data_IF_314559661255
#
_entry.id   IF_314559661255
#
_cell.length_a   1.000
_cell.length_b   1.000
_cell.length_c   1.000
_cell.angle_alpha   90.00
_cell.angle_beta   90.00
_cell.angle_gamma   90.00
#
_symmetry.space_group_name_H-M   'P 1'
#
loop_
_entity.id
_entity.type
_entity.pdbx_description
1 polymer ?
#
# COMPACT_ATOMS: atom_id res chain seq x y z
N UNK A 1 -36.04 12.66 -10.15
CA UNK A 1 -35.62 13.32 -10.74
C UNK A 1 -34.10 13.05 -9.56
N UNK A 2 -33.24 11.79 -10.12
CA UNK A 2 -32.05 11.65 -8.96
C UNK A 2 -31.20 12.80 -9.15
N UNK A 3 -31.25 13.19 -7.73
CA UNK A 3 -30.21 14.38 -7.61
C UNK A 3 -28.95 14.26 -7.70
N UNK A 4 -28.19 14.90 -8.09
CA UNK A 4 -26.49 14.78 -8.53
C UNK A 4 -25.67 13.96 -6.94
N UNK A 5 -26.54 14.17 -6.30
CA UNK A 5 -26.04 13.84 -4.86
C UNK A 5 -26.19 12.02 -5.10
N UNK A 6 -27.29 11.56 -5.25
CA UNK A 6 -27.23 10.18 -5.21
C UNK A 6 -26.65 9.33 -6.46
N UNK A 7 -26.36 10.24 -7.60
CA UNK A 7 -25.32 9.49 -8.34
C UNK A 7 -23.83 9.29 -7.83
N UNK A 8 -23.43 10.46 -7.14
CA UNK A 8 -22.40 10.39 -6.64
C UNK A 8 -22.04 9.54 -5.43
N UNK A 9 -22.77 9.36 -4.48
CA UNK A 9 -23.38 8.70 -3.71
C UNK A 9 -23.36 7.03 -4.18
N UNK A 10 -23.93 6.71 -5.32
CA UNK A 10 -23.67 5.58 -5.94
C UNK A 10 -22.38 4.97 -6.60
N UNK A 11 -21.95 5.88 -7.17
CA UNK A 11 -20.13 5.73 -7.78
C UNK A 11 -19.59 5.15 -6.25
N UNK A 12 -19.48 6.27 -5.22
CA UNK A 12 -18.53 5.97 -4.27
C UNK A 12 -18.97 4.81 -3.74
N UNK A 13 -20.19 3.75 -3.69
CA UNK A 13 -20.54 2.52 -2.84
C UNK A 13 -20.10 1.44 -4.36
N UNK A 14 -20.27 1.59 -5.60
CA UNK A 14 -19.87 0.69 -6.40
C UNK A 14 -17.68 1.06 -6.27
N UNK A 15 -17.28 1.93 -6.31
CA UNK A 15 -15.94 2.05 -5.77
C UNK A 15 -14.92 1.61 -4.47
N UNK A 16 -15.91 1.54 -3.39
CA UNK A 16 -15.80 0.83 -2.01
C UNK A 16 -15.55 -0.69 -2.31
N UNK A 17 -17.17 -1.40 -3.22
CA UNK A 17 -17.40 -2.42 -3.21
C UNK A 17 -16.41 -3.41 -4.11
N UNK A 18 -15.72 -2.67 -5.38
CA UNK A 18 -14.77 -3.25 -5.94
C UNK A 18 -13.12 -2.91 -5.25
N UNK A 19 -13.00 -2.33 -4.90
CA UNK A 19 -11.89 -1.97 -3.53
C UNK A 19 -11.51 -3.09 -2.39
N UNK A 20 -13.03 -3.08 -1.72
CA UNK A 20 -13.23 -4.41 -0.75
C UNK A 20 -12.51 -5.77 -1.42
N UNK A 21 -13.73 -6.09 -2.69
CA UNK A 21 -13.07 -7.39 -3.20
C UNK A 21 -11.70 -7.42 -4.21
N UNK A 22 -11.05 -6.17 -4.40
CA UNK A 22 -9.86 -6.37 -4.54
C UNK A 22 -8.47 -6.61 -3.62
N UNK A 23 -8.95 -5.74 -1.72
CA UNK A 23 -8.18 -5.69 -1.17
C UNK A 23 -7.89 -7.28 -0.61
N UNK A 24 -9.47 -8.02 -0.20
CA UNK A 24 -10.27 -9.09 0.28
C UNK A 24 -9.66 -10.17 0.04
N UNK A 25 -9.74 -10.62 -1.67
CA UNK A 25 -9.51 -11.74 -2.89
C UNK A 25 -8.21 -11.40 -3.25
N UNK A 26 -8.66 -10.68 -4.31
CA UNK A 26 -7.86 -10.46 -5.41
C UNK A 26 -6.46 -10.14 -5.24
N UNK A 27 -6.00 -9.31 -4.29
CA UNK A 27 -4.58 -8.67 -4.03
C UNK A 27 -4.29 -9.80 -3.25
N UNK A 28 -4.75 -10.57 -1.62
CA UNK A 28 -4.07 -11.56 -1.14
C UNK A 28 -3.83 -12.78 -1.81
N UNK A 29 -4.37 -12.95 -3.00
CA UNK A 29 -4.76 -13.81 -3.42
C UNK A 29 -3.78 -14.28 -4.80
N UNK A 30 -2.98 -13.39 -5.68
CA UNK A 30 -2.04 -12.81 -6.07
C UNK A 30 -0.84 -13.18 -5.51
N UNK A 31 -0.65 -12.25 -4.57
CA UNK A 31 0.45 -12.45 -3.50
C UNK A 31 1.07 -13.55 -2.38
N UNK A 32 -0.02 -14.42 -2.45
CA UNK A 32 0.67 -15.82 -2.10
C UNK A 32 0.91 -16.61 -3.31
N UNK A 33 -0.17 -16.42 -4.42
CA UNK A 33 0.23 -17.48 -5.15
C UNK A 33 1.95 -16.68 -6.00
N UNK A 34 1.80 -15.51 -6.12
CA UNK A 34 3.24 -14.89 -6.52
C UNK A 34 4.75 -15.61 -5.55
N UNK A 35 4.34 -15.49 -4.20
CA UNK A 35 4.86 -16.18 -3.02
C UNK A 35 5.84 -17.26 -3.09
N UNK A 36 4.87 -18.35 -3.76
CA UNK A 36 4.79 -19.68 -3.28
C UNK A 36 5.46 -19.87 -4.89
N UNK A 37 4.85 -19.26 -6.03
CA UNK A 37 5.41 -19.87 -7.59
C UNK A 37 6.68 -18.94 -7.92
N UNK A 38 7.00 -18.23 -7.77
CA UNK A 38 8.13 -17.27 -7.72
C UNK A 38 9.12 -17.28 -6.92
N UNK A 39 8.63 -16.12 -5.46
CA UNK A 39 9.66 -15.90 -5.07
C UNK A 39 10.24 -17.12 -3.93
N UNK A 40 9.82 -18.08 -3.89
CA UNK A 40 10.25 -19.54 -2.84
C UNK A 40 11.13 -20.01 -3.59
N UNK A 41 11.06 -20.73 -5.27
CA UNK A 41 11.84 -21.03 -6.02
C UNK A 41 13.17 -20.07 -6.55
N UNK A 42 13.03 -18.26 -6.41
CA UNK A 42 13.95 -17.34 -6.59
C UNK A 42 15.13 -17.16 -5.17
N UNK A 43 14.16 -17.34 -3.77
CA UNK A 43 14.92 -17.69 -2.55
C UNK A 43 15.80 -18.98 -2.21
N UNK A 44 15.11 -20.14 -3.46
CA UNK A 44 16.40 -21.20 -3.46
C UNK A 44 17.83 -20.59 -4.11
N UNK A 45 17.79 -19.91 -5.45
CA UNK A 45 18.61 -18.99 -6.20
C UNK A 45 19.19 -18.34 -5.52
N UNK A 46 18.82 -17.52 -5.33
CA UNK A 46 19.61 -15.58 -5.11
C UNK A 46 18.64 -14.97 -3.76
N UNK A 47 19.59 -14.78 -2.69
CA UNK A 47 18.59 -14.05 -1.93
C UNK A 47 18.61 -12.87 -2.52
N UNK A 48 19.69 -12.05 -2.61
CA UNK A 48 19.32 -10.89 -3.32
C UNK A 48 18.26 -10.56 -4.25
N UNK A 49 18.07 -11.58 -5.49
CA UNK A 49 16.80 -11.34 -6.05
C UNK A 49 15.83 -11.60 -5.41
N UNK A 50 15.51 -12.39 -4.27
CA UNK A 50 14.52 -12.87 -3.39
C UNK A 50 14.21 -11.45 -2.84
N UNK A 51 15.30 -10.67 -2.35
CA UNK A 51 15.10 -9.16 -1.64
C UNK A 51 14.40 -8.19 -2.52
N UNK A 52 14.71 -8.23 -4.00
CA UNK A 52 14.61 -7.22 -4.69
C UNK A 52 12.82 -7.26 -5.44
N UNK A 53 12.27 -8.75 -5.58
CA UNK A 53 11.02 -8.65 -5.79
C UNK A 53 10.21 -8.76 -4.52
N UNK A 54 10.57 -9.02 -2.98
CA UNK A 54 10.03 -8.53 -2.11
C UNK A 54 9.48 -7.56 -1.87
N UNK A 55 10.90 -6.73 -2.26
CA UNK A 55 10.78 -4.71 -2.52
C UNK A 55 9.90 -4.41 -3.75
N UNK A 56 9.58 -4.96 -4.71
CA UNK A 56 8.93 -4.46 -5.50
C UNK A 56 8.01 -4.74 -5.63
N UNK A 57 7.19 -6.08 -4.98
CA UNK A 57 6.06 -6.27 -4.65
C UNK A 57 5.25 -5.45 -2.88
N UNK A 58 5.96 -5.70 -2.49
CA UNK A 58 5.76 -4.77 -1.16
C UNK A 58 5.22 -3.34 -2.10
N UNK A 59 6.08 -2.84 -2.29
CA UNK A 59 5.46 -1.69 -3.55
C UNK A 59 4.26 -1.23 -3.87
N UNK A 60 4.44 -2.33 -4.79
CA UNK A 60 2.81 -2.53 -5.92
C UNK A 60 2.08 -2.43 -4.81
N UNK A 61 1.98 -3.60 -3.69
CA UNK A 61 0.96 -3.48 -2.53
C UNK A 61 0.68 -2.58 -1.96
N UNK A 62 1.75 -1.32 -1.53
CA UNK A 62 1.96 -0.07 -0.85
C UNK A 62 0.67 0.96 -2.08
N UNK A 63 1.32 0.93 -3.22
CA UNK A 63 0.43 1.51 -4.66
C UNK A 63 -0.79 1.24 -4.23
N UNK A 64 -1.68 -0.01 -4.10
CA UNK A 64 -2.84 -0.62 -4.14
C UNK A 64 -3.70 0.09 -2.67
N UNK A 65 -2.93 -0.46 -1.46
CA UNK A 65 -3.10 0.58 -0.40
C UNK A 65 -3.48 2.52 -0.89
N UNK A 66 -2.55 2.74 -1.39
CA UNK A 66 -2.60 4.22 -1.23
C UNK A 66 -3.74 4.89 -2.16
N UNK A 67 -3.84 4.32 -3.10
CA UNK A 67 -4.65 4.51 -4.17
C UNK A 67 -6.20 4.60 -3.88
N UNK A 68 -6.35 3.71 -2.35
CA UNK A 68 -7.78 3.84 -1.75
C UNK A 68 -8.08 5.34 -1.29
N UNK A 69 -6.53 5.55 -0.52
CA UNK A 69 -6.98 6.73 0.18
C UNK A 69 -7.37 7.85 -0.61
N UNK A 70 -6.86 7.48 -1.85
CA UNK A 70 -6.92 8.72 -3.34
C UNK A 70 -8.20 8.61 -3.70
N UNK A 71 -9.03 7.77 -4.03
CA UNK A 71 -10.60 7.42 -4.39
C UNK A 71 -11.19 7.73 -3.87
N UNK A 72 -10.96 7.80 -1.95
CA UNK A 72 -11.54 7.97 -1.11
C UNK A 72 -12.16 9.64 -0.74
N UNK A 73 -11.16 10.24 -1.39
CA UNK A 73 -10.74 11.76 -1.46
C UNK A 73 -10.13 12.63 -0.05
N UNK A 74 -9.33 11.16 0.77
CA UNK A 74 -8.95 11.46 1.88
C UNK A 74 -7.43 12.66 1.56
N UNK A 75 -7.36 13.45 2.05
CA UNK A 75 -6.01 14.49 2.31
C UNK A 75 -5.33 14.33 3.94
N UNK A 76 -3.68 13.77 3.39
CA UNK A 76 -3.02 13.40 4.52
C UNK A 76 -2.19 14.56 4.87
N UNK A 77 -2.25 15.48 5.90
CA UNK A 77 -1.50 16.50 6.01
C UNK A 77 -0.81 16.03 7.41
N UNK A 78 0.80 16.23 7.03
CA UNK A 78 1.87 15.61 8.39
C UNK A 78 2.50 16.92 8.42
N UNK A 79 3.09 17.24 10.01
CA UNK A 79 3.48 17.82 10.50
C UNK A 79 4.36 17.46 11.15
N UNK A 80 5.87 18.00 11.58
CA UNK A 80 6.90 17.59 12.70
C UNK A 80 8.15 17.85 11.52
N UNK A 81 9.59 17.27 11.21
CA UNK A 81 10.45 17.48 11.39
C UNK A 81 10.32 17.15 9.55
N UNK A 82 11.70 17.23 8.92
CA UNK A 82 11.83 16.41 7.70
C UNK A 82 12.56 15.10 7.69
N UNK A 83 11.62 13.91 7.47
CA UNK A 83 12.21 12.74 7.80
C UNK A 83 13.08 12.43 6.37
N UNK A 84 13.20 12.90 5.17
CA UNK A 84 14.04 12.63 4.16
C UNK A 84 15.67 12.28 4.36
N UNK A 85 16.16 12.32 5.57
CA UNK A 85 17.17 11.86 5.82
C UNK A 85 17.10 10.07 6.05
N UNK A 86 15.99 10.00 6.80
CA UNK A 86 15.99 8.73 7.30
C UNK A 86 15.45 7.71 6.36
N UNK A 87 14.79 7.98 5.32
CA UNK A 87 13.94 6.76 4.31
C UNK A 87 14.90 6.46 3.69
N UNK A 88 16.03 6.50 3.51
CA UNK A 88 17.08 5.26 2.76
C UNK A 88 18.25 4.61 4.25
N UNK A 89 17.38 4.72 5.43
CA UNK A 89 17.97 3.70 5.91
C UNK A 89 16.65 3.16 6.90
N UNK A 90 17.09 1.58 7.40
CA UNK A 90 16.63 0.81 7.95
C UNK A 90 15.94 1.78 9.28
N UNK A 91 14.49 1.65 9.98
CA UNK A 91 14.45 2.45 10.83
C UNK A 91 13.13 1.61 11.18
N UNK A 92 12.60 1.94 12.60
CA UNK A 92 11.74 1.00 13.32
C UNK A 92 10.76 2.40 13.14
N UNK A 93 9.66 2.46 12.75
CA UNK A 93 8.37 2.63 12.03
C UNK A 93 7.57 2.67 13.52
N UNK A 94 7.19 3.64 15.05
CA UNK A 94 6.02 3.45 15.79
C UNK A 94 5.30 4.11 15.30
N UNK A 95 4.14 3.52 15.33
CA UNK A 95 2.40 4.41 15.66
C UNK A 95 1.97 4.13 16.61
N UNK A 96 1.24 4.71 16.95
CA UNK A 96 -0.04 4.37 17.71
C UNK A 96 -1.44 3.59 17.30
N UNK A 97 -1.94 3.02 17.65
CA UNK A 97 -3.21 2.19 16.71
C UNK A 97 -4.59 2.54 17.47
N UNK A 98 -5.52 2.98 16.26
CA UNK A 98 -6.74 3.69 16.88
C UNK A 98 -7.74 2.31 15.89
N UNK A 99 -7.22 2.10 14.76
CA UNK A 99 -7.95 0.98 13.88
C UNK A 99 -7.45 0.97 12.23
N UNK A 100 -8.21 0.26 11.74
CA UNK A 100 -8.12 -0.36 9.91
C UNK A 100 -7.12 1.06 9.44
N UNK A 101 -8.04 2.27 9.60
CA UNK A 101 -7.67 3.29 8.62
C UNK A 101 -6.05 3.96 8.58
N UNK A 102 -5.17 3.84 9.97
CA UNK A 102 -3.65 3.58 10.16
C UNK A 102 -3.38 3.29 9.27
N UNK A 103 -3.31 1.84 9.07
CA UNK A 103 -2.69 1.78 7.96
C UNK A 103 -2.36 2.20 6.61
N UNK A 104 -3.34 2.50 6.43
CA UNK A 104 -3.38 3.20 4.62
C UNK A 104 -3.27 4.84 5.18
N UNK A 105 -3.62 5.10 6.40
CA UNK A 105 -2.36 6.95 6.57
C UNK A 105 -1.11 6.68 6.63
N UNK A 106 -0.47 5.91 6.88
CA UNK A 106 1.19 5.76 7.07
C UNK A 106 1.53 4.87 5.80
N UNK A 107 1.01 4.06 4.71
CA UNK A 107 1.22 3.40 3.61
C UNK A 107 1.31 4.98 2.59
N UNK A 108 -0.01 5.72 3.13
CA UNK A 108 0.17 6.85 1.87
C UNK A 108 0.93 7.91 2.28
N UNK A 109 1.33 7.94 3.52
CA UNK A 109 2.33 9.00 4.33
C UNK A 109 3.99 8.60 3.67
N UNK A 110 4.21 7.82 3.92
CA UNK A 110 5.59 7.10 3.52
C UNK A 110 5.58 6.43 2.13
N UNK A 111 4.54 6.93 0.87
CA UNK A 111 4.66 6.64 -0.09
C UNK A 111 5.54 7.78 -0.54
N UNK A 112 6.56 7.52 -1.72
CA UNK A 112 7.57 7.87 -2.66
C UNK A 112 8.64 8.72 -1.26
N UNK A 113 8.73 8.77 -0.13
CA UNK A 113 9.70 9.58 0.73
C UNK A 113 11.43 8.74 0.39
N UNK A 114 11.34 7.49 -0.15
CA UNK A 114 12.91 6.93 -0.41
C UNK A 114 12.93 5.30 -0.06
N UNK A 115 13.57 4.57 -0.33
CA UNK A 115 13.58 3.16 -0.75
C UNK A 115 15.14 3.32 -0.23
N UNK A 116 14.92 1.68 0.57
CA UNK A 116 16.76 1.14 0.79
C UNK A 116 17.10 0.06 0.29
N UNK A 117 16.44 0.23 -1.18
CA UNK A 117 17.21 -0.79 -1.48
C UNK A 117 18.87 0.02 -1.84
N UNK A 118 19.38 -1.98 -1.35
CA UNK A 118 20.95 -1.30 -1.24
C UNK A 118 21.67 -1.24 -2.63
N UNK A 119 22.36 -0.28 -2.29
CA UNK A 119 23.49 -0.15 -3.54
C UNK A 119 24.14 -1.57 -3.91
#
# INVERSE_FOLDING_TARGET
>A
MISSMDVRKVIALIGAFYWTIMTVFVVPGIIAATFLTVMVPVLCISVSWFNWLDHKLCRMVNDHWSSAIQIAGINIVEYGDDISKLSEKRVLFLANHLGLADHFVIMSALRNKGTVVEK
#
